data_IF_354542396507
#
_entry.id   IF_354542396507
#
_cell.length_a   1.000
_cell.length_b   1.000
_cell.length_c   1.000
_cell.angle_alpha   90.00
_cell.angle_beta   90.00
_cell.angle_gamma   90.00
#
_symmetry.space_group_name_H-M   'P 1'
#
loop_
_entity.id
_entity.type
_entity.pdbx_description
1 polymer ?
#
# COMPACT_ATOMS: atom_id res chain seq x y z
N UNK A 1 4.01 24.99 6.85
CA UNK A 1 4.21 23.85 6.50
C UNK A 1 4.79 23.57 7.33
N UNK A 2 4.72 22.04 7.64
CA UNK A 2 5.93 21.29 8.45
C UNK A 2 6.29 20.05 7.19
N UNK A 3 7.45 20.87 6.71
CA UNK A 3 8.71 19.97 6.20
C UNK A 3 9.20 18.99 7.28
N UNK A 4 8.64 17.63 7.65
CA UNK A 4 9.69 16.83 8.33
C UNK A 4 11.06 16.53 7.67
N UNK A 5 12.21 15.81 8.61
CA UNK A 5 13.13 15.20 7.79
C UNK A 5 12.77 14.45 6.26
N UNK A 6 13.36 14.73 4.95
CA UNK A 6 13.08 14.14 4.18
C UNK A 6 14.17 12.99 4.21
N UNK A 7 14.02 11.61 4.41
CA UNK A 7 14.25 10.52 5.22
C UNK A 7 14.68 10.14 3.74
N UNK A 8 16.16 10.00 3.23
CA UNK A 8 16.84 9.51 2.14
C UNK A 8 16.49 8.02 1.48
N UNK A 9 16.10 7.68 0.45
CA UNK A 9 15.88 6.28 0.19
C UNK A 9 17.43 5.39 0.27
N UNK A 10 18.03 5.86 0.80
CA UNK A 10 19.67 5.16 1.17
C UNK A 10 18.84 4.49 2.29
N UNK A 11 18.96 5.62 3.60
CA UNK A 11 18.93 5.04 4.85
C UNK A 11 17.42 4.62 5.13
N UNK A 12 16.82 4.49 4.77
CA UNK A 12 15.29 3.61 4.46
C UNK A 12 15.49 2.36 4.24
N UNK A 13 16.37 1.75 3.18
CA UNK A 13 17.14 0.72 2.41
C UNK A 13 18.32 0.11 3.70
N UNK A 14 18.85 0.75 4.58
CA UNK A 14 19.61 -0.10 5.47
C UNK A 14 18.60 -0.26 6.56
N UNK A 15 17.77 0.32 6.84
CA UNK A 15 16.77 0.32 8.09
C UNK A 15 15.72 -0.81 7.72
N UNK A 16 15.25 -1.20 6.50
CA UNK A 16 14.23 -2.19 5.65
C UNK A 16 14.38 -3.17 5.39
N UNK A 17 16.15 -3.46 4.86
CA UNK A 17 16.66 -4.63 3.76
C UNK A 17 16.55 -4.02 2.79
N UNK A 18 17.16 -5.35 1.83
CA UNK A 18 17.53 -5.59 0.74
C UNK A 18 16.40 -5.13 -0.49
N UNK A 19 15.05 -5.33 0.03
CA UNK A 19 14.09 -5.82 -0.48
C UNK A 19 12.95 -4.88 0.20
N UNK A 20 13.34 -3.72 0.56
CA UNK A 20 12.40 -2.68 0.50
C UNK A 20 12.07 -1.25 -0.36
N UNK A 21 10.84 -0.66 -0.97
CA UNK A 21 10.75 0.23 -1.46
C UNK A 21 10.19 1.38 -0.76
N UNK A 22 11.06 2.59 -0.54
CA UNK A 22 9.70 3.96 -0.25
C UNK A 22 8.60 4.36 -1.60
N UNK A 23 7.59 4.65 -1.16
CA UNK A 23 6.86 5.57 -1.69
C UNK A 23 6.16 6.58 -1.73
N UNK A 24 5.28 7.65 -2.47
CA UNK A 24 4.56 8.61 -2.32
C UNK A 24 3.48 8.44 -3.18
N UNK A 25 2.62 8.22 -2.84
CA UNK A 25 1.77 8.75 -4.28
C UNK A 25 0.45 10.01 -3.57
N UNK A 26 0.30 11.30 -4.13
CA UNK A 26 -0.50 12.24 -3.68
C UNK A 26 -1.87 11.89 -3.96
N UNK A 27 -2.64 11.98 -2.99
CA UNK A 27 -4.34 11.70 -2.83
C UNK A 27 -4.69 13.08 -3.92
N UNK A 28 -5.75 12.86 -4.79
CA UNK A 28 -6.75 14.06 -5.91
C UNK A 28 -6.99 14.34 -5.13
N UNK A 29 -7.59 16.04 -5.31
CA UNK A 29 -8.09 16.86 -4.32
C UNK A 29 -9.84 16.70 -4.16
N UNK A 30 -10.44 16.07 -5.14
CA UNK A 30 -11.62 15.50 -5.26
C UNK A 30 -12.26 14.66 -5.16
N UNK A 31 -11.53 13.85 -4.29
CA UNK A 31 -11.72 12.35 -3.77
C UNK A 31 -13.16 12.67 -2.88
N UNK A 32 -14.22 11.80 -2.39
CA UNK A 32 -15.18 11.71 -1.50
C UNK A 32 -14.10 11.12 0.22
N UNK A 33 -14.98 11.23 0.80
CA UNK A 33 -14.30 10.74 1.87
C UNK A 33 -14.55 9.24 2.23
N UNK A 34 -13.83 8.38 2.82
CA UNK A 34 -14.31 7.08 3.32
C UNK A 34 -15.80 7.22 4.46
N UNK A 35 -16.77 6.86 3.91
CA UNK A 35 -18.19 6.99 4.32
C UNK A 35 -18.35 5.48 4.85
N UNK A 36 -19.03 5.55 6.15
CA UNK A 36 -19.81 4.37 7.05
C UNK A 36 -18.63 2.92 7.35
N UNK A 37 -19.36 2.47 8.58
CA UNK A 37 -18.31 1.21 8.47
C UNK A 37 -18.53 0.33 7.52
N UNK A 38 -18.03 -0.81 7.47
CA UNK A 38 -17.92 -1.79 6.39
C UNK A 38 -19.58 -2.43 6.25
N UNK A 39 -19.55 -2.95 7.31
CA UNK A 39 -21.43 -3.37 6.87
C UNK A 39 -22.64 -2.29 7.18
N UNK A 40 -22.61 -1.20 6.86
CA UNK A 40 -23.41 -0.12 6.58
C UNK A 40 -23.49 0.96 5.27
N UNK A 41 -24.39 1.24 4.21
CA UNK A 41 -24.88 1.79 3.23
C UNK A 41 -25.31 3.34 3.55
N UNK A 42 -24.86 4.15 2.36
CA UNK A 42 -24.01 4.10 1.77
C UNK A 42 -23.00 3.70 1.88
N UNK A 43 -21.34 3.10 0.86
CA UNK A 43 -20.13 3.48 1.55
C UNK A 43 -19.51 3.89 0.72
N UNK A 44 -18.27 4.43 1.13
CA UNK A 44 -17.19 4.35 0.17
C UNK A 44 -16.02 4.21 1.04
N UNK A 45 -15.10 3.18 0.18
CA UNK A 45 -13.73 2.65 0.81
C UNK A 45 -12.61 3.24 -0.27
N UNK A 46 -11.31 3.04 0.28
CA UNK A 46 -10.31 3.09 -0.27
C UNK A 46 -8.96 1.81 -0.17
N UNK A 47 -8.79 1.25 -0.71
CA UNK A 47 -7.55 0.08 -0.78
C UNK A 47 -6.04 0.26 -1.04
N UNK A 48 -5.27 0.46 -0.92
CA UNK A 48 -4.30 -0.41 -1.40
C UNK A 48 -3.82 -1.64 -2.24
N UNK A 49 -3.87 -1.89 -2.94
CA UNK A 49 -3.52 -2.89 -3.73
C UNK A 49 -2.10 -3.19 -4.42
N UNK A 50 -1.66 -4.55 -3.97
CA UNK A 50 -0.49 -4.72 -4.49
C UNK A 50 -0.88 -5.87 -5.62
N UNK A 51 -0.04 -6.45 -6.70
CA UNK A 51 -0.07 -7.35 -7.86
C UNK A 51 0.83 -7.47 -7.60
N UNK A 52 1.38 -8.82 -7.12
CA UNK A 52 2.43 -9.43 -8.02
C UNK A 52 2.30 -10.16 -8.73
N UNK A 53 3.12 -9.64 -10.22
CA UNK A 53 2.34 -10.89 -11.70
C UNK A 53 3.54 -11.62 -11.68
N UNK A 54 3.63 -13.07 -12.34
CA UNK A 54 4.36 -13.77 -12.05
C UNK A 54 4.33 -14.85 -13.50
N UNK A 55 5.01 -15.54 -14.06
CA UNK A 55 5.28 -15.99 -15.62
C UNK A 55 3.37 -16.39 -15.29
N UNK A 56 3.67 -16.94 -16.76
CA UNK A 56 2.41 -17.11 -17.85
C UNK A 56 1.75 -18.52 -17.09
N UNK A 57 2.21 -19.49 -16.06
CA UNK A 57 1.64 -20.73 -16.10
C UNK A 57 1.74 -20.83 -14.13
N UNK A 58 1.61 -19.46 -13.62
CA UNK A 58 0.95 -18.92 -12.56
C UNK A 58 0.26 -17.77 -11.96
N UNK A 59 -0.79 -17.76 -11.21
CA UNK A 59 -1.59 -16.91 -11.04
C UNK A 59 -0.44 -16.16 -10.02
N UNK A 60 -1.11 -14.36 -10.44
CA UNK A 60 -0.42 -13.49 -9.73
C UNK A 60 -1.24 -12.44 -8.48
N UNK A 61 -0.52 -12.51 -7.52
CA UNK A 61 -1.08 -12.23 -6.40
C UNK A 61 -1.08 -10.79 -5.97
N UNK A 62 -2.30 -10.72 -5.52
CA UNK A 62 -3.37 -9.84 -5.29
C UNK A 62 -3.53 -9.75 -3.84
N UNK A 63 -2.37 -8.71 -3.40
CA UNK A 63 -3.01 -8.31 -2.00
C UNK A 63 -3.87 -7.17 -1.84
N UNK A 64 -4.79 -6.76 -0.77
CA UNK A 64 -5.51 -5.82 -0.85
C UNK A 64 -6.07 -5.43 0.49
N UNK A 65 -5.52 -3.93 1.11
CA UNK A 65 -5.67 -3.10 2.33
C UNK A 65 -6.30 -2.31 2.15
N UNK A 66 -7.31 -1.78 3.20
CA UNK A 66 -8.11 -0.96 3.44
C UNK A 66 -7.44 0.79 3.87
N UNK A 67 -7.32 1.90 3.18
CA UNK A 67 -7.15 2.72 3.89
C UNK A 67 -8.54 3.79 3.87
N UNK A 68 -8.70 4.94 4.98
CA UNK A 68 -9.33 5.54 5.47
C UNK A 68 -8.96 7.01 4.81
N UNK A 69 -9.23 7.48 3.82
CA UNK A 69 -9.71 8.73 3.43
C UNK A 69 -10.57 8.99 4.41
N UNK A 70 -10.01 10.28 5.48
CA UNK A 70 -10.91 11.38 5.95
C UNK A 70 -12.08 12.24 5.05
N UNK A 71 -13.09 13.09 5.37
CA UNK A 71 -13.63 13.81 5.09
C UNK A 71 -12.24 15.32 5.56
N UNK A 72 -12.50 16.99 5.49
CA UNK A 72 -12.12 17.59 6.02
C UNK A 72 -12.21 17.31 7.09
N UNK A 73 -12.43 16.23 8.18
CA UNK A 73 -11.99 16.58 9.31
C UNK A 73 -10.66 16.40 10.15
N UNK A 74 -10.75 17.41 11.28
CA UNK A 74 -9.32 17.45 11.42
C UNK A 74 -9.13 16.56 12.51
N UNK A 75 -7.65 15.57 12.16
CA UNK A 75 -7.17 14.48 12.03
C UNK A 75 -6.63 14.18 13.80
N UNK A 76 -6.68 15.26 14.77
CA UNK A 76 -6.26 15.83 15.87
C UNK A 76 -7.44 15.03 16.35
N UNK A 77 -8.46 14.79 16.42
CA UNK A 77 -9.91 14.69 17.12
C UNK A 77 -9.59 12.85 16.38
N UNK A 78 -9.12 12.46 15.74
CA UNK A 78 -9.10 10.98 15.25
C UNK A 78 -7.85 10.50 15.50
N UNK A 79 -6.94 10.32 16.68
CA UNK A 79 -5.50 10.00 16.82
C UNK A 79 -5.34 9.06 16.60
N UNK A 80 -6.30 7.88 16.39
CA UNK A 80 -6.15 6.33 15.79
C UNK A 80 -5.89 6.55 14.11
N UNK A 81 -6.04 6.91 13.95
CA UNK A 81 -5.92 7.49 12.63
C UNK A 81 -4.48 8.04 12.05
N UNK A 82 -3.71 8.38 12.93
CA UNK A 82 -2.18 8.91 13.00
C UNK A 82 -1.85 8.16 13.58
N UNK A 83 -1.63 6.99 13.91
CA UNK A 83 -1.05 5.51 14.23
C UNK A 83 -0.62 4.58 13.18
N UNK A 84 0.76 4.79 13.08
CA UNK A 84 1.49 3.48 12.28
C UNK A 84 0.43 2.40 12.31
N UNK A 85 0.89 2.11 10.73
CA UNK A 85 -0.13 0.62 11.03
C UNK A 85 0.82 -0.36 9.65
N UNK A 86 1.27 -1.63 10.41
CA UNK A 86 1.95 -2.98 10.02
C UNK A 86 1.04 -3.72 9.82
N UNK A 87 1.19 -4.52 8.06
CA UNK A 87 0.15 -5.71 7.78
C UNK A 87 1.23 -6.74 7.05
N UNK A 88 1.09 -7.63 7.55
CA UNK A 88 1.59 -9.27 7.47
C UNK A 88 0.74 -9.91 6.28
N UNK A 89 1.18 -10.29 5.80
CA UNK A 89 0.84 -11.61 4.93
C UNK A 89 1.61 -12.27 3.72
N UNK A 90 1.56 -14.04 4.31
CA UNK A 90 2.04 -15.32 3.84
C UNK A 90 1.21 -15.62 2.88
N UNK A 91 1.84 -16.15 1.70
CA UNK A 91 1.50 -17.12 0.64
C UNK A 91 1.60 -18.48 0.72
N UNK A 92 0.97 -19.41 0.01
CA UNK A 92 1.51 -20.64 -0.14
C UNK A 92 2.71 -21.14 -0.91
N UNK A 93 3.96 -20.46 -0.72
CA UNK A 93 5.08 -20.62 -1.17
C UNK A 93 6.19 -20.17 -0.44
N UNK A 94 5.93 -19.61 0.91
CA UNK A 94 6.37 -18.77 1.85
C UNK A 94 7.68 -17.29 2.14
N UNK A 95 7.01 -16.85 1.05
CA UNK A 95 6.69 -15.55 0.57
C UNK A 95 6.26 -14.57 1.53
N UNK A 96 6.64 -13.98 2.36
CA UNK A 96 6.30 -12.95 3.41
C UNK A 96 6.30 -11.71 2.94
N UNK A 97 4.94 -10.84 3.24
CA UNK A 97 4.83 -9.34 2.52
C UNK A 97 5.00 -8.66 3.87
N UNK A 98 5.64 -7.63 4.44
CA UNK A 98 5.64 -6.99 5.37
C UNK A 98 4.87 -5.30 5.02
N UNK A 99 3.85 -4.67 5.10
CA UNK A 99 3.29 -3.40 4.29
C UNK A 99 3.39 -2.46 5.66
N UNK A 100 4.60 -1.71 6.12
CA UNK A 100 4.53 -0.70 6.80
C UNK A 100 3.94 0.96 6.75
N UNK A 101 2.72 1.20 6.86
CA UNK A 101 2.26 2.78 6.68
C UNK A 101 2.69 3.79 7.74
N UNK A 102 3.15 4.67 7.52
CA UNK A 102 3.53 5.82 8.02
C UNK A 102 1.88 6.33 9.33
N UNK A 103 0.77 6.12 8.78
CA UNK A 103 -0.24 6.26 9.27
C UNK A 103 -1.59 5.69 8.80
N UNK A 104 -2.54 6.06 9.17
CA UNK A 104 -3.92 5.19 8.80
C UNK A 104 -4.79 5.92 7.96
N UNK A 105 -4.57 7.10 8.31
CA UNK A 105 -6.12 8.51 7.65
C UNK A 105 -5.08 9.37 7.04
N UNK A 106 -5.28 10.01 5.60
CA UNK A 106 -4.66 10.47 5.10
C UNK A 106 -5.83 11.91 4.81
N UNK A 107 -5.19 13.21 4.23
CA UNK A 107 -5.99 14.25 3.70
C UNK A 107 -5.72 14.30 2.52
N UNK A 108 -6.12 15.16 1.34
CA UNK A 108 -6.30 15.66 0.28
C UNK A 108 -5.01 16.61 0.55
N UNK A 109 -4.13 15.82 -1.23
CA UNK A 109 -2.95 16.93 -1.17
C UNK A 109 -1.52 16.04 -0.38
N UNK A 110 -1.88 15.16 0.90
CA UNK A 110 -0.93 14.05 1.28
C UNK A 110 -0.35 13.40 0.66
N UNK A 111 0.97 13.14 1.23
CA UNK A 111 1.56 12.00 0.73
C UNK A 111 1.56 10.95 1.66
N UNK A 112 0.98 10.00 0.95
CA UNK A 112 1.25 8.41 1.81
C UNK A 112 2.19 8.26 1.60
N UNK A 113 3.37 7.74 2.58
CA UNK A 113 4.49 7.20 2.86
C UNK A 113 4.30 6.35 3.64
N UNK A 114 4.76 5.09 2.64
CA UNK A 114 5.21 4.00 3.25
C UNK A 114 6.10 2.75 3.22
N UNK A 115 6.17 1.85 3.67
CA UNK A 115 6.88 0.45 3.42
C UNK A 115 6.60 -0.93 2.81
N UNK A 116 7.55 -1.25 1.84
CA UNK A 116 6.91 -2.52 1.74
C UNK A 116 8.39 -3.64 1.67
N UNK A 117 8.54 -4.42 2.63
CA UNK A 117 9.40 -5.31 2.81
C UNK A 117 9.15 -6.59 2.14
N UNK A 118 9.61 -8.08 1.47
CA UNK A 118 9.52 -8.92 1.12
C UNK A 118 10.64 -9.59 1.34
N UNK A 119 10.40 -11.05 2.17
CA UNK A 119 10.91 -11.91 2.38
C UNK A 119 10.71 -13.44 1.90
N UNK A 120 11.84 -13.94 0.78
CA UNK A 120 11.75 -14.69 -0.11
C UNK A 120 12.32 -16.03 0.22
N UNK A 121 12.44 -16.58 1.20
CA UNK A 121 13.25 -17.90 1.82
C UNK A 121 13.20 -18.65 0.49
N UNK A 122 12.69 -19.30 -0.25
CA UNK A 122 12.72 -20.19 -1.40
C UNK A 122 13.53 -19.73 -2.36
N UNK A 123 13.74 -18.14 -2.61
CA UNK A 123 14.31 -17.83 -3.57
C UNK A 123 13.77 -17.54 -5.24
N UNK A 124 12.55 -17.58 -4.75
CA UNK A 124 11.64 -17.73 -5.98
C UNK A 124 11.55 -16.46 -6.79
N UNK A 125 11.44 -16.78 -8.45
CA UNK A 125 11.75 -15.35 -9.49
C UNK A 125 9.99 -14.95 -9.12
N UNK A 126 10.66 -13.92 -9.10
CA UNK A 126 9.73 -12.89 -8.50
C UNK A 126 9.77 -11.77 -10.39
N UNK A 127 8.65 -11.40 -11.06
CA UNK A 127 8.69 -10.68 -12.44
C UNK A 127 8.26 -9.54 -12.65
N UNK A 128 7.30 -9.24 -11.89
CA UNK A 128 6.71 -8.24 -11.71
C UNK A 128 6.48 -7.42 -10.20
N UNK A 129 6.58 -6.51 -9.65
CA UNK A 129 5.49 -6.00 -8.45
C UNK A 129 4.68 -4.61 -8.55
N UNK A 130 4.03 -4.87 -9.17
CA UNK A 130 2.84 -3.61 -9.02
C UNK A 130 2.36 -3.13 -8.00
N UNK A 131 2.32 -2.12 -7.56
CA UNK A 131 1.38 -1.20 -6.91
C UNK A 131 0.02 -0.32 -7.08
N UNK A 132 -0.97 -0.06 -6.86
CA UNK A 132 -2.05 0.82 -7.07
C UNK A 132 -2.50 1.18 -5.48
N UNK A 133 -3.41 2.05 -6.03
CA UNK A 133 -5.15 2.45 -4.95
C UNK A 133 -6.17 2.40 -6.01
N UNK A 134 -6.63 1.71 -5.13
CA UNK A 134 -8.13 1.40 -5.55
C UNK A 134 -9.11 2.75 -4.82
N UNK A 135 -10.24 3.08 -5.78
CA UNK A 135 -11.38 3.30 -4.75
C UNK A 135 -12.58 2.54 -4.80
N UNK A 136 -13.18 2.11 -4.16
CA UNK A 136 -14.26 0.82 -3.73
C UNK A 136 -15.01 1.72 -3.58
N UNK A 137 -16.44 1.31 -4.65
CA UNK A 137 -17.70 2.00 -4.14
C UNK A 137 -19.04 1.06 -3.88
N UNK A 138 -19.98 1.26 -2.89
CA UNK A 138 -20.18 -0.31 -3.10
C UNK A 138 -22.16 0.82 -2.72
N UNK A 139 -23.05 0.34 -3.32
CA UNK A 139 -24.40 0.71 -3.11
C UNK A 139 -25.05 -0.80 -3.58
N UNK A 140 -25.49 -1.33 -1.86
CA UNK A 140 -26.45 -2.41 -1.84
C UNK A 140 -25.70 -4.17 -2.47
N UNK A 141 -26.30 -4.69 -3.58
CA UNK A 141 -24.97 -5.42 -4.19
C UNK A 141 -24.39 -4.97 -4.92
N UNK A 142 -24.16 -3.83 -5.71
CA UNK A 142 -23.30 -3.14 -7.04
C UNK A 142 -22.21 -2.97 -6.20
N UNK A 143 -21.07 -3.28 -6.66
CA UNK A 143 -19.89 -3.15 -6.32
C UNK A 143 -19.00 -2.63 -7.29
N UNK A 144 -18.53 -1.28 -7.23
CA UNK A 144 -17.72 -0.83 -8.22
C UNK A 144 -15.83 0.03 -7.97
N UNK A 145 -14.97 -0.76 -8.54
CA UNK A 145 -13.50 -0.64 -8.36
C UNK A 145 -12.67 -0.06 -9.09
N UNK A 146 -12.07 1.06 -8.63
CA UNK A 146 -11.54 2.24 -9.63
C UNK A 146 -9.78 2.08 -8.69
N UNK A 147 -8.95 2.08 -10.42
CA UNK A 147 -7.64 2.34 -9.99
C UNK A 147 -7.30 3.89 -9.80
N UNK A 148 -7.33 4.12 -8.57
CA UNK A 148 -7.18 5.39 -8.71
C UNK A 148 -5.54 5.90 -8.93
N UNK A 149 -4.49 5.04 -8.37
CA UNK A 149 -3.23 4.89 -9.18
C UNK A 149 -2.30 3.97 -9.34
N UNK A 150 -1.48 3.88 -9.84
CA UNK A 150 -0.59 2.60 -10.58
C UNK A 150 0.74 3.16 -10.83
N UNK A 151 2.08 2.02 -9.97
CA UNK A 151 3.41 1.96 -10.61
C UNK A 151 3.48 0.78 -10.63
N UNK A 152 4.76 0.42 -11.39
CA UNK A 152 5.81 -0.66 -11.00
C UNK A 152 6.54 -0.57 -10.52
N UNK A 153 7.22 -1.51 -9.07
CA UNK A 153 7.74 -1.36 -8.38
C UNK A 153 9.31 -2.17 -9.18
N UNK A 154 10.36 -1.50 -9.07
CA UNK A 154 11.81 -1.74 -9.54
C UNK A 154 11.64 -3.36 -9.36
N UNK A 155 12.17 -4.34 -10.18
CA UNK A 155 12.53 -5.28 -10.56
C UNK A 155 13.58 -5.76 -9.30
N UNK A 156 13.43 -6.82 -8.64
CA UNK A 156 13.80 -7.55 -7.14
C UNK A 156 14.78 -8.27 -8.10
N UNK A 157 16.15 -7.98 -8.34
CA UNK A 157 17.23 -8.39 -8.41
C UNK A 157 17.38 -9.01 -7.74
N UNK A 158 17.60 -10.86 -7.64
CA UNK A 158 18.43 -11.37 -6.71
C UNK A 158 19.79 -11.56 -6.75
N UNK A 159 20.37 -10.64 -5.76
CA UNK A 159 21.84 -10.69 -5.61
C UNK A 159 22.27 -11.51 -4.65
N UNK A 160 22.23 -12.38 -5.80
CA UNK A 160 23.33 -13.99 -5.83
C UNK A 160 24.62 -13.84 -6.11
N UNK A 161 25.08 -13.48 -6.98
CA UNK A 161 26.43 -13.33 -7.69
C UNK A 161 27.39 -13.04 -7.47
N UNK A 162 27.61 -12.17 -6.22
CA UNK A 162 28.77 -11.48 -5.89
C UNK A 162 29.54 -12.33 -4.48
N UNK A 163 30.20 -13.83 -4.93
CA UNK A 163 30.94 -14.27 -4.53
C UNK A 163 31.27 -15.55 -4.98
#
# INVERSE_FOLDING_TARGET
SLSGPSITQQEFIDDCGRYAWLFQIPLIDNLPPTINQPDTFPRVQYFLQVVIDKSWYTSNIKYKKYLTIHPRVNLLENPQCLLPCIFEFENRKDIKFKATFNKLGYIFGENIQFTLEIQNPRKILILHSNLSILKCYQIESKFDEYIVYKTILPKIVNLTNEH
#
